data_IF_631951205230
#
_entry.id   IF_631951205230
#
_cell.length_a   1.000
_cell.length_b   1.000
_cell.length_c   1.000
_cell.angle_alpha   90.00
_cell.angle_beta   90.00
_cell.angle_gamma   90.00
#
_symmetry.space_group_name_H-M   'P 1'
#
loop_
_entity.id
_entity.type
_entity.pdbx_description
1 polymer ?
#
# COMPACT_ATOMS: atom_id res chain seq x y z
N UNK A 1 -9.04 17.16 -7.24
CA UNK A 1 -8.21 18.20 -8.00
C UNK A 1 -9.57 19.61 -8.40
N UNK A 2 -10.58 19.24 -9.11
CA UNK A 2 -11.89 20.08 -9.72
C UNK A 2 -12.20 20.90 -8.31
N UNK A 3 -12.39 20.43 -6.81
CA UNK A 3 -12.84 21.08 -6.15
C UNK A 3 -11.99 21.77 -4.91
N UNK A 4 -10.82 21.28 -5.43
CA UNK A 4 -9.66 21.67 -4.22
C UNK A 4 -8.82 22.86 -5.21
N UNK A 5 -8.79 22.76 -6.16
CA UNK A 5 -7.68 23.92 -7.31
C UNK A 5 -8.37 23.89 -8.59
N UNK A 6 -8.66 25.35 -8.71
CA UNK A 6 -9.47 25.88 -9.94
C UNK A 6 -9.13 25.35 -11.18
N UNK A 7 -8.05 24.20 -11.41
CA UNK A 7 -7.54 23.43 -12.04
C UNK A 7 -8.25 22.58 -13.08
N UNK A 8 -8.85 22.33 -13.92
CA UNK A 8 -9.56 21.04 -14.44
C UNK A 8 -8.49 19.98 -14.92
N UNK A 9 -9.07 19.46 -16.33
CA UNK A 9 -8.36 18.30 -16.50
C UNK A 9 -6.82 17.94 -16.10
N UNK A 10 -6.22 19.67 -16.70
CA UNK A 10 -5.12 19.41 -17.05
C UNK A 10 -4.22 19.24 -14.65
N UNK A 11 -4.85 19.49 -13.98
CA UNK A 11 -4.22 19.74 -12.37
C UNK A 11 -4.54 18.13 -11.94
N UNK A 12 -5.44 17.11 -12.59
CA UNK A 12 -5.66 15.79 -12.52
C UNK A 12 -4.73 15.22 -13.08
N UNK A 13 -4.27 15.44 -14.38
CA UNK A 13 -3.39 14.85 -15.03
C UNK A 13 -2.08 14.69 -14.53
N UNK A 14 -1.41 16.22 -14.02
CA UNK A 14 -0.07 16.25 -13.13
C UNK A 14 0.02 15.46 -12.09
N UNK A 15 -1.44 15.23 -11.18
CA UNK A 15 -1.55 14.47 -9.81
C UNK A 15 -1.41 12.94 -10.20
N UNK A 16 -2.06 12.60 -11.47
CA UNK A 16 -2.21 11.30 -11.77
C UNK A 16 -0.85 10.99 -11.80
N UNK A 17 -0.07 11.66 -13.21
CA UNK A 17 1.10 11.30 -13.70
C UNK A 17 1.99 11.75 -12.95
N UNK A 18 1.96 11.93 -11.78
CA UNK A 18 3.34 12.13 -10.72
C UNK A 18 3.18 11.27 -9.05
N UNK A 19 1.96 10.43 -9.59
CA UNK A 19 1.66 9.29 -8.84
C UNK A 19 2.29 7.56 -9.45
N UNK A 20 1.78 8.04 -10.88
CA UNK A 20 2.52 6.91 -11.79
C UNK A 20 4.27 6.90 -11.84
N UNK A 21 5.05 8.31 -12.17
CA UNK A 21 6.21 8.03 -11.75
C UNK A 21 6.75 7.52 -10.42
N UNK A 22 5.93 7.82 -9.51
CA UNK A 22 6.36 7.48 -7.85
C UNK A 22 6.18 5.81 -8.08
N UNK A 23 5.10 5.67 -8.35
CA UNK A 23 5.00 3.87 -9.22
C UNK A 23 5.92 3.16 -9.50
N UNK A 24 6.82 3.76 -10.90
CA UNK A 24 7.60 3.24 -11.13
C UNK A 24 9.32 3.53 -10.80
N UNK A 25 9.19 4.25 -10.36
CA UNK A 25 10.40 4.21 -9.32
C UNK A 25 10.03 3.52 -7.77
N UNK A 26 8.86 3.39 -7.49
CA UNK A 26 8.95 2.40 -6.62
C UNK A 26 8.99 0.61 -6.71
N UNK A 27 8.42 0.71 -7.60
CA UNK A 27 8.72 -0.70 -8.67
C UNK A 27 10.67 -0.81 -8.72
N UNK A 28 11.11 0.09 -9.21
CA UNK A 28 12.44 -0.18 -9.69
C UNK A 28 13.24 -0.33 -8.30
N UNK A 29 13.02 0.40 -7.21
CA UNK A 29 13.36 0.37 -6.10
C UNK A 29 13.44 -1.39 -5.49
N UNK A 30 12.00 -1.51 -5.28
CA UNK A 30 11.80 -2.68 -4.77
C UNK A 30 12.53 -4.02 -5.58
N UNK A 31 12.24 -3.84 -7.09
CA UNK A 31 12.97 -5.03 -7.74
C UNK A 31 14.47 -5.18 -7.51
N UNK A 32 15.09 -3.75 -7.76
CA UNK A 32 16.54 -4.26 -7.58
C UNK A 32 17.25 -4.31 -5.92
N UNK A 33 15.96 -4.30 -4.85
CA UNK A 33 16.61 -4.60 -3.36
C UNK A 33 16.72 -5.72 -3.48
N UNK A 34 15.60 -6.56 -3.86
CA UNK A 34 14.94 -7.70 -3.56
C UNK A 34 14.34 -8.45 -2.45
N UNK A 35 14.17 -6.98 -1.64
CA UNK A 35 13.72 -7.56 -0.25
C UNK A 35 12.14 -7.96 -0.36
N UNK A 36 12.13 -8.77 0.99
CA UNK A 36 10.66 -9.36 1.09
C UNK A 36 10.70 -9.75 2.43
N UNK A 37 8.86 -9.96 2.18
CA UNK A 37 8.93 -10.50 4.17
C UNK A 37 7.77 -8.98 5.01
N UNK A 38 7.40 -9.78 5.99
CA UNK A 38 6.33 -8.81 6.92
C UNK A 38 7.15 -6.91 7.43
N UNK A 39 8.12 -6.74 7.24
CA UNK A 39 9.07 -5.90 7.69
C UNK A 39 8.96 -5.18 6.26
N UNK A 40 8.73 -5.31 5.31
CA UNK A 40 8.74 -4.54 4.12
C UNK A 40 7.39 -4.04 4.02
N UNK A 41 6.31 -5.29 3.86
CA UNK A 41 4.93 -5.14 4.07
C UNK A 41 4.64 -4.17 5.26
N UNK A 42 5.13 -4.05 6.20
CA UNK A 42 4.78 -3.36 7.27
C UNK A 42 5.49 -1.90 7.04
N UNK A 43 6.81 -1.37 6.76
CA UNK A 43 7.18 0.02 6.33
C UNK A 43 6.39 0.49 5.16
N UNK A 44 6.13 0.16 4.10
CA UNK A 44 5.41 0.26 2.49
C UNK A 44 3.93 0.81 2.90
N UNK A 45 3.30 -0.26 4.29
CA UNK A 45 2.12 -0.11 4.58
C UNK A 45 1.74 1.25 5.16
N UNK A 46 2.67 1.73 6.21
CA UNK A 46 3.09 2.74 7.31
C UNK A 46 3.41 3.98 6.22
N UNK A 47 4.44 4.14 5.54
CA UNK A 47 4.69 5.15 4.58
C UNK A 47 3.51 5.64 3.65
N UNK A 48 2.32 4.75 2.95
CA UNK A 48 1.54 4.50 2.68
C UNK A 48 0.43 5.60 2.76
N UNK A 49 0.17 4.75 4.10
CA UNK A 49 -1.00 5.80 5.16
C UNK A 49 -0.14 7.39 5.75
N UNK A 50 1.33 7.31 5.56
CA UNK A 50 1.62 8.31 6.51
C UNK A 50 0.87 9.75 5.14
N UNK A 51 2.24 9.57 3.60
CA UNK A 51 2.29 10.32 2.75
C UNK A 51 0.70 10.60 2.56
N UNK A 52 -0.79 9.24 2.39
CA UNK A 52 -2.05 9.40 2.11
C UNK A 52 -2.79 10.65 2.87
N UNK A 53 -2.42 10.55 4.75
CA UNK A 53 -2.54 11.71 5.35
C UNK A 53 -1.91 12.93 4.74
N UNK A 54 -0.68 13.13 4.91
CA UNK A 54 0.17 14.00 4.19
C UNK A 54 -0.72 14.98 2.88
N UNK A 55 -0.66 14.07 1.80
CA UNK A 55 -1.48 14.59 0.98
C UNK A 55 -2.62 15.57 0.95
N UNK A 56 -3.53 14.80 1.95
CA UNK A 56 -4.59 15.12 2.20
C UNK A 56 -4.68 16.57 2.72
N UNK A 57 -3.63 17.08 2.94
CA UNK A 57 -3.74 18.48 3.96
C UNK A 57 -2.51 19.38 3.14
N UNK A 58 -2.34 19.04 2.43
CA UNK A 58 -1.58 19.97 1.00
C UNK A 58 -2.14 20.82 0.49
N UNK A 59 -1.50 22.33 0.37
CA UNK A 59 -2.26 23.36 0.40
C UNK A 59 -2.07 24.05 -0.90
N UNK A 60 -1.02 22.93 -1.86
CA UNK A 60 -0.78 23.69 -3.21
C UNK A 60 -0.72 21.89 -4.11
N UNK A 61 -0.82 22.36 -5.58
CA UNK A 61 -0.94 21.34 -6.25
C UNK A 61 0.42 20.69 -6.47
N UNK A 62 1.87 21.37 -6.59
CA UNK A 62 2.63 21.02 -6.51
C UNK A 62 3.48 20.10 -5.36
N UNK A 63 2.92 20.77 -4.34
CA UNK A 63 2.99 19.82 -3.09
C UNK A 63 2.51 18.71 -3.16
N UNK A 64 0.99 18.66 -3.26
CA UNK A 64 0.40 17.25 -3.34
C UNK A 64 0.88 16.69 -4.37
N UNK A 65 1.24 17.03 -6.28
CA UNK A 65 1.98 16.51 -6.74
C UNK A 65 3.10 15.51 -6.12
N UNK A 66 3.98 15.84 -5.39
CA UNK A 66 5.17 15.50 -5.03
C UNK A 66 4.69 14.62 -3.93
N UNK A 67 3.94 14.59 -2.96
CA UNK A 67 3.53 13.43 -1.91
C UNK A 67 2.83 12.37 -2.68
N UNK A 68 2.13 12.28 -3.77
CA UNK A 68 1.49 11.83 -4.61
C UNK A 68 2.25 10.78 -5.16
N UNK A 69 3.76 11.35 -6.06
CA UNK A 69 4.31 10.91 -6.32
C UNK A 69 5.37 9.72 -4.91
N UNK A 70 5.22 9.61 -4.07
CA UNK A 70 5.94 9.09 -2.57
C UNK A 70 4.76 7.62 -2.40
N UNK A 71 3.83 8.52 -2.48
CA UNK A 71 2.38 7.51 -1.89
C UNK A 71 2.17 6.71 -3.20
N UNK A 72 2.64 6.73 -4.72
CA UNK A 72 2.61 5.35 -5.56
C UNK A 72 4.05 4.78 -5.40
N UNK A 73 4.74 5.29 -5.32
CA UNK A 73 5.75 4.82 -5.22
C UNK A 73 5.93 2.96 -3.13
N UNK A 74 4.98 3.91 -2.58
CA UNK A 74 4.72 3.26 -1.57
C UNK A 74 3.63 2.09 -1.68
N UNK A 75 2.70 2.69 -2.35
CA UNK A 75 1.87 1.49 -2.90
C UNK A 75 2.44 0.35 -3.72
N UNK A 76 2.97 0.57 -4.51
CA UNK A 76 3.41 -0.90 -5.55
C UNK A 76 4.94 -0.78 -4.79
N UNK A 77 5.52 -0.70 -3.80
CA UNK A 77 6.28 -1.30 -2.78
C UNK A 77 5.70 -2.01 -1.97
N UNK A 78 4.27 -1.83 -1.28
CA UNK A 78 3.05 -2.87 -0.94
C UNK A 78 3.06 -3.93 -1.67
N UNK A 79 2.73 -3.49 -2.51
CA UNK A 79 1.71 -4.50 -3.63
C UNK A 79 2.72 -5.80 -4.34
N UNK A 80 4.14 -5.16 -4.72
CA UNK A 80 5.59 -6.08 -5.01
C UNK A 80 5.76 -6.92 -3.79
N UNK A 81 5.92 -6.69 -2.11
CA UNK A 81 6.24 -7.12 -1.31
C UNK A 81 4.95 -7.98 -0.72
N UNK A 82 4.30 -7.65 -0.74
CA UNK A 82 2.95 -8.86 -0.73
C UNK A 82 3.09 -9.94 -1.77
N UNK A 83 2.92 -9.68 -3.04
CA UNK A 83 2.94 -10.77 -3.70
C UNK A 83 4.61 -11.60 -3.76
N UNK A 84 5.62 -11.00 -3.73
CA UNK A 84 6.53 -11.85 -3.55
C UNK A 84 6.67 -12.87 -2.26
N UNK A 85 6.21 -12.07 -1.03
CA UNK A 85 6.25 -12.65 -0.09
C UNK A 85 5.11 -14.24 0.05
N UNK A 86 4.00 -14.14 -0.67
CA UNK A 86 3.20 -15.28 -0.75
C UNK A 86 3.54 -16.11 -1.67
N UNK A 87 4.75 -15.74 -2.90
CA UNK A 87 4.84 -16.48 -3.90
C UNK A 87 6.15 -17.47 -2.86
N UNK A 88 6.37 -16.51 -1.70
CA UNK A 88 8.02 -17.51 -0.98
C UNK A 88 7.61 -18.13 -0.12
N UNK A 89 6.17 -18.00 0.48
CA UNK A 89 5.27 -18.28 1.30
C UNK A 89 4.81 -19.76 1.59
N UNK A 90 4.36 -19.61 0.28
CA UNK A 90 3.63 -21.15 -0.03
C UNK A 90 4.44 -22.25 -1.48
N UNK A 91 3.79 -23.66 -0.49
CA UNK A 91 5.00 -24.07 -1.33
C UNK A 91 4.33 -24.57 -2.66
N UNK A 92 4.94 -25.10 -3.58
CA UNK A 92 4.98 -25.35 -5.27
C UNK A 92 3.31 -25.51 -5.31
N UNK A 93 3.32 -26.60 -4.91
CA UNK A 93 1.79 -27.28 -5.45
C UNK A 93 0.85 -26.39 -4.86
N UNK A 94 0.53 -25.85 -3.97
CA UNK A 94 -0.16 -24.71 -3.47
C UNK A 94 -0.38 -23.30 -4.13
N UNK A 95 0.87 -22.78 -4.87
CA UNK A 95 1.26 -21.71 -5.41
C UNK A 95 0.11 -21.06 -6.05
N UNK A 96 -0.39 -21.86 -7.50
CA UNK A 96 -1.31 -21.43 -8.12
C UNK A 96 -2.57 -21.04 -7.46
N UNK A 97 -3.28 -21.94 -6.34
CA UNK A 97 -4.06 -21.40 -6.07
C UNK A 97 -4.45 -20.21 -5.15
N UNK A 98 -3.28 -20.17 -4.41
CA UNK A 98 -2.87 -18.72 -3.53
C UNK A 98 -2.86 -17.84 -4.05
N UNK A 99 -2.28 -17.55 -5.23
CA UNK A 99 -2.08 -16.44 -6.10
C UNK A 99 -3.03 -16.24 -7.01
N UNK A 100 -3.99 -16.86 -7.04
CA UNK A 100 -5.29 -17.26 -7.69
C UNK A 100 -6.42 -15.42 -7.09
N UNK A 101 -6.17 -17.01 -5.73
CA UNK A 101 -7.16 -16.24 -4.54
C UNK A 101 -6.59 -14.81 -4.53
N UNK A 102 -5.39 -14.56 -4.42
CA UNK A 102 -4.62 -13.14 -4.35
C UNK A 102 -5.24 -12.27 -5.61
N UNK A 103 -5.25 -12.60 -6.74
CA UNK A 103 -5.49 -12.38 -7.89
C UNK A 103 -6.94 -11.48 -7.70
N UNK A 104 -7.90 -12.24 -7.13
CA UNK A 104 -9.05 -12.38 -6.91
C UNK A 104 -9.67 -11.08 -6.38
N UNK A 105 -8.90 -10.95 -4.87
CA UNK A 105 -9.10 -10.18 -3.70
C UNK A 105 -8.53 -8.82 -4.85
N UNK A 106 -7.19 -8.91 -4.91
CA UNK A 106 -6.57 -7.71 -5.43
C UNK A 106 -7.47 -6.56 -6.21
N UNK A 107 -7.40 -7.06 -7.52
CA UNK A 107 -8.02 -6.94 -8.73
C UNK A 107 -9.63 -7.33 -8.35
N UNK A 108 -10.08 -7.83 -7.95
CA UNK A 108 -11.50 -7.66 -7.53
C UNK A 108 -12.23 -6.83 -6.63
N UNK A 109 -11.39 -6.21 -5.98
CA UNK A 109 -11.26 -5.03 -4.63
C UNK A 109 -11.61 -3.46 -5.76
N UNK A 110 -10.46 -3.42 -6.68
CA UNK A 110 -11.08 -2.62 -8.09
C UNK A 110 -12.30 -1.38 -8.26
N UNK A 111 -12.93 -2.75 -8.65
CA UNK A 111 -14.26 -2.35 -9.00
C UNK A 111 -15.11 -1.95 -8.41
N UNK A 112 -15.43 -2.38 -6.87
CA UNK A 112 -15.77 -1.79 -5.56
C UNK A 112 -15.68 -0.85 -5.44
N UNK A 113 -14.15 -0.63 -4.68
CA UNK A 113 -13.24 0.55 -4.10
C UNK A 113 -13.31 1.51 -4.76
N UNK A 114 -12.92 1.68 -6.87
CA UNK A 114 -13.14 2.63 -7.33
C UNK A 114 -14.19 3.32 -7.56
N UNK A 115 -15.22 2.90 -7.38
CA UNK A 115 -17.07 3.60 -7.07
C UNK A 115 -16.97 4.24 -5.54
N UNK A 116 -16.71 3.47 -5.02
CA UNK A 116 -16.83 4.09 -3.50
C UNK A 116 -15.99 5.17 -3.30
N UNK A 117 -14.38 5.56 -3.33
CA UNK A 117 -14.08 6.12 -3.17
C UNK A 117 -14.37 7.54 -4.27
N UNK A 118 -14.86 7.09 -5.68
CA UNK A 118 -15.53 8.37 -6.24
C UNK A 118 -16.93 8.82 -5.77
N UNK A 119 -17.74 8.31 -5.04
CA UNK A 119 -19.02 9.01 -4.26
C UNK A 119 -18.76 9.30 -3.35
N UNK A 120 -17.62 8.58 -2.35
CA UNK A 120 -16.89 9.31 -1.21
C UNK A 120 -16.75 11.07 -1.43
N UNK A 121 -15.71 10.89 -2.81
CA UNK A 121 -15.06 12.39 -3.20
C UNK A 121 -15.67 13.26 -3.31
N UNK A 122 -17.17 12.65 -4.22
CA UNK A 122 -18.24 13.84 -4.67
C UNK A 122 -19.24 14.23 -3.32
N UNK A 123 -19.68 13.12 -2.81
CA UNK A 123 -20.55 13.53 -1.54
C UNK A 123 -20.37 13.89 -0.65
N UNK A 124 -18.62 14.35 0.16
CA UNK A 124 -18.16 15.35 0.95
C UNK A 124 -16.48 15.75 0.25
N UNK A 125 -15.98 15.31 0.26
CA UNK A 125 -14.43 16.13 0.12
C UNK A 125 -13.47 15.27 -0.45
N UNK A 126 -12.66 15.40 -1.79
CA UNK A 126 -11.20 14.20 -1.87
C UNK A 126 -10.49 14.00 -0.92
N UNK A 127 -10.66 14.78 0.16
CA UNK A 127 -9.64 14.85 1.05
C UNK A 127 -10.27 14.04 2.21
N UNK A 128 -11.26 13.15 2.19
CA UNK A 128 -12.07 12.33 2.97
C UNK A 128 -11.56 11.00 2.54
N UNK A 129 -11.84 10.98 1.18
CA UNK A 129 -11.25 9.65 0.19
C UNK A 129 -9.71 9.71 1.23
N UNK A 130 -8.89 10.04 0.94
CA UNK A 130 -7.63 10.47 1.03
C UNK A 130 -6.98 9.91 2.81
N UNK A 131 -7.97 10.84 3.56
CA UNK A 131 -8.27 9.96 4.75
C UNK A 131 -8.53 8.62 4.79
N UNK A 132 -9.34 8.32 4.86
CA UNK A 132 -9.92 6.63 4.35
C UNK A 132 -8.71 5.62 4.08
N UNK A 133 -7.82 6.31 2.75
CA UNK A 133 -6.90 5.60 2.25
C UNK A 133 -5.76 5.34 3.48
N UNK A 134 -5.70 6.88 4.06
CA UNK A 134 -4.53 7.02 5.42
C UNK A 134 -4.70 5.84 6.33
N UNK A 135 -6.40 5.57 6.75
CA UNK A 135 -5.94 4.92 7.95
C UNK A 135 -6.40 3.53 7.38
N UNK A 136 -6.44 2.55 6.10
CA UNK A 136 -6.40 1.50 5.45
C UNK A 136 -4.93 0.99 5.68
N UNK A 137 -3.88 2.04 5.22
CA UNK A 137 -2.58 1.84 5.13
C UNK A 137 -1.77 1.71 6.69
N UNK A 138 -2.77 2.89 7.84
CA UNK A 138 -1.75 2.41 8.98
C UNK A 138 -2.77 1.25 9.38
N UNK A 139 -3.68 0.65 9.40
CA UNK A 139 -4.38 -0.20 9.96
C UNK A 139 -3.44 -1.76 9.50
N UNK A 140 -3.41 -1.94 8.25
CA UNK A 140 -2.59 -2.58 7.14
C UNK A 140 -1.11 -2.53 7.82
N UNK A 141 -0.12 -2.13 8.80
CA UNK A 141 0.77 -1.67 9.30
C UNK A 141 0.80 -2.06 10.66
N UNK A 142 -0.11 -1.50 11.12
CA UNK A 142 -0.58 -2.27 12.54
C UNK A 142 -0.76 -4.08 12.46
N UNK A 143 -1.56 -4.41 11.61
CA UNK A 143 -2.07 -5.55 11.58
C UNK A 143 -0.60 -6.49 11.21
N UNK A 144 0.19 -5.85 10.06
CA UNK A 144 1.78 -6.47 10.03
C UNK A 144 2.58 -6.26 11.34
N UNK A 145 2.86 -5.24 11.95
CA UNK A 145 3.11 -5.74 13.75
C UNK A 145 2.87 -6.28 14.58
N UNK A 146 1.55 -6.75 14.48
CA UNK A 146 1.20 -7.45 15.46
C UNK A 146 1.42 -9.01 15.08
N UNK A 147 1.86 -9.21 13.71
CA UNK A 147 1.83 -10.75 12.98
C UNK A 147 3.19 -11.05 13.45
N UNK A 148 3.94 -10.04 13.08
CA UNK A 148 5.30 -10.09 13.63
C UNK A 148 5.91 -10.43 14.95
N UNK A 149 4.89 -9.96 15.77
CA UNK A 149 5.52 -10.02 17.04
C UNK A 149 4.72 -11.23 17.66
N UNK A 150 4.20 -11.97 17.21
CA UNK A 150 3.55 -13.12 17.72
C UNK A 150 3.97 -14.47 16.99
N UNK A 151 4.86 -14.20 15.92
CA UNK A 151 6.22 -15.48 15.23
C UNK A 151 6.67 -15.49 16.43
N UNK A 152 7.60 -13.73 16.53
CA UNK A 152 8.63 -13.51 17.69
C UNK A 152 8.50 -14.97 18.98
N UNK A 153 7.16 -14.55 19.17
CA UNK A 153 7.02 -15.08 21.08
C UNK A 153 6.62 -16.50 20.36
N UNK A 154 6.51 -17.00 19.25
CA UNK A 154 6.18 -18.49 19.36
C UNK A 154 7.66 -19.19 19.21
N UNK A 155 8.60 -18.45 18.88
CA UNK A 155 10.28 -18.90 18.45
C UNK A 155 10.81 -18.61 20.38
N UNK A 156 10.38 -18.22 21.01
CA UNK A 156 10.94 -18.17 22.19
C UNK A 156 10.66 -19.45 23.32
N UNK A 157 9.51 -19.99 22.64
CA UNK A 157 8.84 -21.21 23.66
C UNK A 157 8.98 -22.67 23.61
N UNK A 158 10.13 -22.46 22.41
CA UNK A 158 10.54 -24.25 21.82
C UNK A 158 11.39 -24.14 22.72
N UNK A 159 11.37 -25.24 23.68
CA UNK A 159 12.79 -25.59 25.01
C UNK A 159 13.46 -26.20 24.24
N UNK A 160 14.84 -25.76 24.34
CA UNK A 160 15.60 -26.63 23.72
C UNK A 160 16.10 -28.16 24.15
N UNK A 161 16.13 -29.00 22.85
CA UNK A 161 15.78 -30.50 22.76
C UNK A 161 17.17 -30.85 23.87
N UNK A 162 16.28 -31.27 25.19
CA UNK A 162 17.25 -32.20 25.98
C UNK A 162 18.65 -32.99 25.52
N UNK A 163 19.40 -32.49 25.37
CA UNK A 163 20.48 -33.66 25.13
C UNK A 163 20.14 -34.46 25.56
N UNK A 164 20.36 -36.07 25.26
CA UNK A 164 20.86 -36.85 25.53
C UNK A 164 21.59 -37.87 25.07
#
# INVERSE_FOLDING_TARGET
ARLSFDGGATSYAVLVSAMGVGSVIGALVTGARGQTGLGVIGFSSLSFGFFAMIAAAMPSLASEALILALLGASAVTFAAAVNSTLQLAVSPEMRGRVMALYTVVFLGSTPIGGPLAGWISEAYDPRVALGIAAASGLLAAAATLKISRSDRLDFTTVDPPLAQ
#
